data_IF_392085391862
#
_entry.id   IF_392085391862
#
_cell.length_a   1.000
_cell.length_b   1.000
_cell.length_c   1.000
_cell.angle_alpha   90.00
_cell.angle_beta   90.00
_cell.angle_gamma   90.00
#
_symmetry.space_group_name_H-M   'P 1'
#
loop_
_entity.id
_entity.type
_entity.pdbx_description
1 polymer ?
#
# COMPACT_ATOMS: atom_id res chain seq x y z
N UNK A 1 26.12 -4.18 13.77
CA UNK A 1 26.08 -4.19 15.42
C UNK A 1 26.86 -6.19 15.37
N UNK A 2 26.84 -5.91 16.88
CA UNK A 2 27.90 -7.01 17.41
C UNK A 2 26.94 -8.34 17.69
N UNK A 3 25.66 -8.27 17.15
CA UNK A 3 25.04 -9.45 17.13
C UNK A 3 24.47 -9.66 15.78
N UNK A 4 24.59 -9.13 14.71
CA UNK A 4 23.97 -9.31 13.91
C UNK A 4 24.56 -8.86 12.60
N UNK A 5 24.81 -9.70 11.33
CA UNK A 5 25.18 -8.82 10.40
C UNK A 5 25.10 -7.80 9.24
N UNK A 6 24.46 -7.20 9.93
CA UNK A 6 23.32 -5.68 9.62
C UNK A 6 24.73 -4.71 9.92
N UNK A 7 24.28 -3.31 8.55
CA UNK A 7 24.85 -2.26 9.22
C UNK A 7 23.82 -1.13 9.67
N UNK A 8 25.01 -0.48 10.47
CA UNK A 8 24.27 0.41 11.34
C UNK A 8 23.15 1.58 11.04
N UNK A 9 23.56 1.73 9.92
CA UNK A 9 22.64 2.82 8.73
C UNK A 9 22.01 2.34 8.29
N UNK A 10 20.82 1.07 8.29
CA UNK A 10 20.15 0.74 8.21
C UNK A 10 18.82 1.03 8.94
N UNK A 11 18.66 1.43 10.47
CA UNK A 11 17.69 2.23 10.97
C UNK A 11 18.29 2.81 11.76
N UNK A 12 19.08 3.81 11.69
CA UNK A 12 19.72 4.54 12.66
C UNK A 12 18.92 5.28 13.79
N UNK A 13 19.65 5.24 15.09
CA UNK A 13 18.83 5.60 16.04
C UNK A 13 17.60 4.50 16.52
N UNK A 14 17.10 3.52 15.96
CA UNK A 14 16.23 2.74 16.47
C UNK A 14 16.47 1.48 16.38
N UNK A 15 15.58 0.96 17.58
CA UNK A 15 15.77 -0.23 17.88
C UNK A 15 15.47 -1.36 17.53
N UNK A 16 14.82 -0.84 16.24
CA UNK A 16 13.67 -2.45 15.76
C UNK A 16 14.02 -1.79 14.29
N UNK A 17 14.34 -3.09 13.24
CA UNK A 17 15.14 -3.19 12.04
C UNK A 17 14.03 -4.03 11.11
N UNK A 18 12.86 -3.89 10.78
CA UNK A 18 11.69 -3.77 9.29
C UNK A 18 12.61 -5.51 8.97
N UNK A 19 12.68 -6.80 8.64
CA UNK A 19 12.75 -7.71 8.24
C UNK A 19 11.58 -8.24 7.31
N UNK A 20 12.07 -9.12 6.56
CA UNK A 20 10.78 -9.91 5.38
C UNK A 20 11.72 -11.33 5.09
N UNK A 21 10.96 -12.11 4.36
CA UNK A 21 11.43 -13.20 4.12
C UNK A 21 11.42 -13.56 2.56
N UNK A 22 12.30 -14.06 1.50
CA UNK A 22 11.68 -14.25 0.68
C UNK A 22 10.32 -15.06 0.22
N UNK A 23 9.32 -14.39 -0.66
CA UNK A 23 8.52 -14.65 -0.75
C UNK A 23 7.67 -14.80 -2.56
N UNK A 24 8.92 -14.94 -3.14
CA UNK A 24 8.55 -15.14 -4.45
C UNK A 24 9.75 -16.45 -4.87
N UNK A 25 9.92 -16.78 -6.32
CA UNK A 25 10.91 -18.00 -6.41
C UNK A 25 11.81 -16.74 -6.71
N UNK A 26 11.71 -15.44 -7.51
CA UNK A 26 12.93 -14.47 -7.81
C UNK A 26 13.84 -14.39 -6.35
N UNK A 27 12.95 -13.69 -5.30
CA UNK A 27 13.63 -13.88 -3.95
C UNK A 27 14.53 -14.82 -3.90
N UNK A 28 14.17 -16.16 -4.03
CA UNK A 28 14.91 -17.02 -3.37
C UNK A 28 15.89 -17.52 -4.13
N UNK A 29 15.91 -17.20 -5.86
CA UNK A 29 17.28 -16.82 -6.64
C UNK A 29 17.77 -16.21 -6.34
N UNK A 30 18.00 -15.04 -6.08
CA UNK A 30 18.84 -13.82 -5.49
C UNK A 30 19.64 -14.40 -4.08
N UNK A 31 19.57 -15.35 -3.58
CA UNK A 31 20.13 -15.68 -2.55
C UNK A 31 21.25 -16.99 -2.93
N UNK A 32 21.14 -17.70 -3.76
CA UNK A 32 21.09 -18.27 -4.70
C UNK A 32 23.27 -19.06 -4.97
N UNK A 33 23.70 -17.30 -5.25
CA UNK A 33 24.91 -16.74 -5.81
C UNK A 33 25.55 -16.04 -4.67
N UNK A 34 24.71 -15.18 -3.55
CA UNK A 34 25.63 -14.65 -3.00
C UNK A 34 25.99 -14.57 -1.74
N UNK A 35 26.99 -14.55 -0.76
CA UNK A 35 27.29 -14.74 0.40
C UNK A 35 26.81 -13.58 1.12
N UNK A 36 26.05 -12.83 0.66
CA UNK A 36 25.27 -11.46 1.50
C UNK A 36 24.57 -12.19 2.64
N UNK A 37 24.37 -11.87 3.68
CA UNK A 37 23.10 -12.84 4.47
C UNK A 37 21.57 -12.16 4.17
N UNK A 38 21.23 -10.72 3.27
CA UNK A 38 20.18 -10.05 3.76
C UNK A 38 20.78 -8.85 2.39
N UNK A 39 19.15 -8.77 2.03
CA UNK A 39 19.23 -7.63 0.98
C UNK A 39 18.24 -6.25 1.61
N UNK A 40 18.36 -5.33 0.99
CA UNK A 40 17.63 -3.88 0.88
C UNK A 40 16.48 -4.38 0.26
N UNK A 41 15.38 -3.99 0.66
CA UNK A 41 13.75 -3.91 0.01
C UNK A 41 13.28 -3.14 0.17
N UNK A 42 13.01 -1.70 -0.36
CA UNK A 42 12.53 -0.75 -0.06
C UNK A 42 11.69 -0.04 -1.28
N UNK A 43 10.46 0.35 -1.28
CA UNK A 43 9.79 0.35 -2.41
C UNK A 43 10.05 1.75 -3.45
N UNK A 44 10.27 1.23 -4.79
CA UNK A 44 10.85 2.07 -6.36
C UNK A 44 9.89 2.98 -6.23
N UNK A 45 10.48 4.15 -5.53
CA UNK A 45 9.76 5.55 -6.30
C UNK A 45 10.52 6.78 -5.60
N UNK A 46 10.25 7.73 -6.75
CA UNK A 46 10.36 9.08 -5.78
C UNK A 46 9.83 9.58 -4.22
N UNK A 47 10.16 9.96 -3.10
CA UNK A 47 9.86 10.63 -2.24
C UNK A 47 8.43 10.68 -2.58
N UNK A 48 6.87 10.18 -2.32
CA UNK A 48 5.99 10.71 -1.74
C UNK A 48 5.28 10.32 -3.04
N UNK A 49 5.84 9.46 -3.91
CA UNK A 49 5.05 8.86 -5.20
C UNK A 49 4.39 7.61 -4.97
N UNK A 50 3.60 6.73 -5.62
CA UNK A 50 3.12 5.31 -5.85
C UNK A 50 4.62 4.54 -6.15
N UNK A 51 4.79 3.25 -5.27
CA UNK A 51 5.70 2.35 -6.19
C UNK A 51 5.05 2.34 -7.49
N UNK A 52 6.05 2.72 -8.34
CA UNK A 52 5.87 2.37 -9.94
C UNK A 52 6.09 0.44 -10.03
N UNK A 53 4.94 0.87 -10.75
CA UNK A 53 4.73 -0.66 -11.36
C UNK A 53 4.90 -1.26 -12.62
N UNK A 54 4.87 0.20 -14.03
CA UNK A 54 5.36 -0.22 -15.45
C UNK A 54 6.70 0.16 -15.51
N UNK A 55 6.95 -0.70 -16.78
CA UNK A 55 8.96 -0.83 -16.83
C UNK A 55 9.53 0.53 -17.26
N UNK A 56 8.68 0.85 -18.03
CA UNK A 56 9.12 2.70 -19.03
C UNK A 56 8.87 3.20 -17.60
N UNK A 57 8.24 3.77 -16.72
CA UNK A 57 7.92 4.44 -15.94
C UNK A 57 9.08 4.07 -14.64
N UNK A 58 9.08 2.92 -15.09
CA UNK A 58 10.57 2.83 -13.69
C UNK A 58 11.66 3.18 -14.54
N UNK A 59 11.83 2.96 -15.69
CA UNK A 59 13.59 3.56 -16.62
C UNK A 59 12.93 5.05 -16.40
N UNK A 60 12.06 6.01 -16.72
CA UNK A 60 12.46 7.38 -16.35
C UNK A 60 12.53 7.77 -15.37
N UNK A 61 12.10 6.94 -14.21
CA UNK A 61 11.76 7.65 -12.58
C UNK A 61 13.20 7.52 -11.82
N UNK A 62 13.55 6.24 -12.48
CA UNK A 62 14.58 5.79 -11.44
C UNK A 62 15.99 5.88 -11.80
N UNK A 63 16.18 5.90 -13.35
CA UNK A 63 17.20 5.71 -14.45
C UNK A 63 18.39 6.59 -13.87
N UNK A 64 18.34 7.72 -12.97
CA UNK A 64 19.34 8.13 -12.60
C UNK A 64 19.89 8.05 -10.36
N UNK A 65 19.10 7.07 -10.13
CA UNK A 65 18.98 6.27 -9.08
C UNK A 65 19.62 5.22 -8.44
N UNK A 66 19.20 4.12 -9.92
CA UNK A 66 19.43 2.86 -9.61
C UNK A 66 20.48 2.40 -10.63
N UNK A 67 21.75 1.50 -10.27
CA UNK A 67 22.99 1.59 -11.20
C UNK A 67 22.14 0.34 -12.21
N UNK A 68 20.78 -0.19 -11.67
CA UNK A 68 20.51 -1.94 -12.68
C UNK A 68 18.99 -1.83 -12.31
N UNK A 69 18.34 -2.34 -13.71
CA UNK A 69 16.94 -3.26 -13.38
C UNK A 69 16.94 -4.46 -13.43
N UNK A 70 16.21 -4.70 -12.59
CA UNK A 70 15.87 -6.47 -12.97
C UNK A 70 14.08 -6.49 -13.03
N UNK A 71 13.66 -6.62 -14.55
CA UNK A 71 12.45 -6.86 -14.83
C UNK A 71 12.10 -8.18 -14.95
N UNK A 72 10.65 -8.47 -15.37
CA UNK A 72 10.23 -9.44 -16.07
C UNK A 72 8.87 -9.27 -16.95
N UNK A 73 8.84 -10.02 -17.88
CA UNK A 73 7.69 -9.79 -19.02
C UNK A 73 5.99 -10.34 -17.84
N UNK A 74 5.66 -10.26 -16.84
CA UNK A 74 4.37 -10.28 -16.15
C UNK A 74 4.47 -9.07 -15.55
N UNK A 75 3.44 -8.62 -16.18
CA UNK A 75 2.85 -7.21 -15.86
C UNK A 75 2.01 -7.06 -14.41
N UNK A 76 2.51 -5.95 -13.88
CA UNK A 76 2.06 -5.98 -12.60
C UNK A 76 0.22 -5.01 -12.58
N UNK A 77 -0.76 -5.45 -12.84
CA UNK A 77 -1.78 -4.95 -12.74
C UNK A 77 -2.16 -4.13 -11.95
N UNK A 78 -1.59 -4.04 -10.53
CA UNK A 78 -2.34 -3.23 -9.31
C UNK A 78 -0.94 -2.96 -8.46
N UNK A 79 -0.95 -1.71 -7.93
CA UNK A 79 0.17 -1.59 -7.22
C UNK A 79 -0.05 -1.68 -5.74
N UNK A 80 0.88 -2.02 -4.82
CA UNK A 80 0.76 -3.10 -4.11
C UNK A 80 1.95 -3.42 -2.51
N UNK A 81 2.05 -2.34 -1.87
CA UNK A 81 2.86 -2.42 -0.96
C UNK A 81 3.78 -3.36 0.09
N UNK A 82 4.65 -3.58 0.45
CA UNK A 82 4.84 -4.61 1.48
C UNK A 82 4.30 -4.65 3.16
N UNK A 83 3.23 -5.35 3.24
CA UNK A 83 2.35 -4.74 4.61
C UNK A 83 3.65 -5.03 5.54
N UNK A 84 3.47 -4.42 7.29
CA UNK A 84 4.37 -3.89 7.78
C UNK A 84 3.26 -4.58 9.04
N UNK A 85 4.03 -5.59 9.87
CA UNK A 85 2.96 -5.75 11.47
C UNK A 85 4.37 -5.60 12.24
N UNK A 86 3.73 -5.30 13.39
CA UNK A 86 5.00 -5.17 14.49
C UNK A 86 4.55 -6.02 15.64
N UNK A 87 4.92 -6.57 16.75
CA UNK A 87 4.37 -7.92 17.26
C UNK A 87 4.57 -6.48 19.12
N UNK A 88 3.47 -6.63 19.34
CA UNK A 88 3.43 -5.48 20.47
C UNK A 88 2.66 -6.63 21.92
N UNK A 89 3.60 -7.42 22.90
CA UNK A 89 3.48 -8.35 23.40
C UNK A 89 3.09 -9.24 22.84
N UNK A 90 2.23 -10.45 23.25
CA UNK A 90 1.82 -11.66 22.51
C UNK A 90 0.94 -11.27 20.48
N UNK A 91 0.32 -9.70 20.67
CA UNK A 91 -0.31 -9.47 19.48
C UNK A 91 -0.24 -8.98 18.19
N UNK A 92 0.25 -9.42 17.12
CA UNK A 92 0.71 -8.99 15.66
C UNK A 92 -0.15 -7.94 15.87
N UNK A 93 0.71 -6.27 15.37
CA UNK A 93 -0.55 -4.85 15.11
C UNK A 93 0.01 -4.93 13.72
N UNK A 94 -1.05 -4.20 12.82
CA UNK A 94 -0.62 -3.78 11.51
C UNK A 94 -0.27 -2.54 11.77
N UNK A 95 1.28 -1.93 11.31
CA UNK A 95 1.67 -0.83 10.48
C UNK A 95 1.05 -0.23 9.70
N UNK A 96 1.32 -1.20 8.59
CA UNK A 96 0.59 -0.84 6.75
C UNK A 96 0.25 -2.18 6.61
N UNK A 97 -1.25 -2.32 6.17
CA UNK A 97 -1.93 -3.41 5.78
C UNK A 97 -2.19 -3.59 4.38
N UNK A 98 -1.29 -3.88 3.29
CA UNK A 98 -0.66 -4.19 1.91
C UNK A 98 -1.07 -6.05 1.42
N UNK A 99 -0.11 -6.18 0.82
CA UNK A 99 0.40 -7.07 0.49
C UNK A 99 0.14 -8.54 0.74
N UNK A 100 -0.45 -9.50 0.66
CA UNK A 100 -1.00 -10.72 1.64
C UNK A 100 -2.50 -10.14 2.50
N UNK A 101 -2.98 -9.47 2.87
CA UNK A 101 -3.74 -8.66 3.31
C UNK A 101 -5.09 -8.47 2.41
N UNK A 102 -4.69 -7.26 1.86
CA UNK A 102 -5.44 -6.51 0.95
C UNK A 102 -6.03 -7.71 -0.40
N UNK A 103 -7.01 -7.16 -0.94
CA UNK A 103 -8.43 -6.54 -0.19
C UNK A 103 -9.37 -7.61 0.57
N UNK A 104 -8.51 -8.66 1.14
CA UNK A 104 -9.46 -9.28 2.02
C UNK A 104 -10.59 -8.70 3.59
N UNK A 105 -11.63 -8.57 3.33
CA UNK A 105 -12.45 -7.79 4.19
C UNK A 105 -12.23 -8.21 5.66
N UNK A 106 -12.24 -6.88 6.38
CA UNK A 106 -12.82 -7.06 7.99
C UNK A 106 -14.02 -7.23 8.17
N UNK A 107 -14.29 -8.24 8.77
CA UNK A 107 -15.74 -8.94 9.15
C UNK A 107 -15.72 -8.26 9.90
N UNK A 108 -17.14 -7.46 10.24
CA UNK A 108 -17.89 -6.26 11.14
C UNK A 108 -18.86 -7.60 11.95
N UNK A 109 -18.98 -7.17 13.21
CA UNK A 109 -20.82 -7.54 14.03
C UNK A 109 -21.75 -7.47 13.59
N UNK A 110 -21.89 -6.33 12.70
CA UNK A 110 -22.98 -5.56 12.10
C UNK A 110 -23.07 -5.51 10.92
N UNK A 111 -24.19 -5.92 10.34
CA UNK A 111 -24.28 -5.18 8.53
C UNK A 111 -24.83 -4.00 8.60
N UNK A 112 -24.07 -3.02 7.56
CA UNK A 112 -24.59 -1.63 6.87
C UNK A 112 -25.59 -1.84 6.61
N UNK A 113 -26.51 -1.08 6.63
CA UNK A 113 -27.83 -0.86 5.84
C UNK A 113 -27.50 -0.24 4.30
N UNK A 114 -26.10 0.33 4.29
CA UNK A 114 -26.25 1.12 3.02
C UNK A 114 -24.80 0.86 2.65
N UNK A 115 -24.61 0.43 1.18
CA UNK A 115 -23.30 0.22 0.89
C UNK A 115 -22.09 1.69 0.71
N UNK A 116 -21.32 1.58 1.70
CA UNK A 116 -20.24 2.95 2.07
C UNK A 116 -19.34 2.69 1.04
N UNK A 117 -18.49 4.25 0.52
CA UNK A 117 -17.36 3.98 0.12
C UNK A 117 -17.09 5.14 1.13
N UNK A 118 -15.55 4.56 1.82
CA UNK A 118 -15.06 5.49 2.29
C UNK A 118 -13.48 5.76 1.92
N UNK A 119 -13.14 7.51 1.92
CA UNK A 119 -11.92 7.76 1.24
C UNK A 119 -10.84 7.54 2.09
N UNK A 120 -11.10 7.84 3.55
CA UNK A 120 -10.15 7.92 4.67
C UNK A 120 -9.66 9.60 4.86
N UNK A 121 -8.47 9.48 5.37
CA UNK A 121 -7.75 10.89 5.98
C UNK A 121 -6.58 11.21 4.49
N UNK A 122 -5.50 11.98 5.11
CA UNK A 122 -4.94 12.22 4.04
C UNK A 122 -3.01 11.51 3.82
N UNK A 123 -2.73 11.26 5.38
CA UNK A 123 -1.87 10.51 5.94
C UNK A 123 -2.26 8.63 5.56
N UNK A 124 -0.74 8.13 4.90
CA UNK A 124 -1.20 6.61 5.24
C UNK A 124 -2.50 6.15 5.23
N UNK A 125 -2.73 6.55 4.19
CA UNK A 125 -4.49 6.22 3.45
C UNK A 125 -4.77 4.85 2.70
N UNK A 126 -6.03 4.97 3.03
CA UNK A 126 -6.52 3.58 2.65
C UNK A 126 -8.14 4.07 1.71
N UNK A 127 -8.31 3.33 1.20
CA UNK A 127 -9.64 3.35 0.76
C UNK A 127 -10.54 2.30 1.54
N UNK A 128 -11.84 2.21 1.65
CA UNK A 128 -12.52 1.19 2.32
C UNK A 128 -13.99 1.05 1.36
N UNK A 129 -14.25 -0.45 1.19
CA UNK A 129 -15.79 -0.24 0.59
C UNK A 129 -16.64 -1.21 1.44
N UNK A 130 -17.26 -0.71 2.71
CA UNK A 130 -18.59 -1.80 3.22
C UNK A 130 -19.41 -2.10 2.57
N UNK A 131 -19.53 -3.37 2.49
CA UNK A 131 -20.87 -3.79 1.87
C UNK A 131 -21.66 -4.83 3.06
N UNK A 132 -22.58 -4.47 3.74
CA UNK A 132 -23.27 -5.56 4.45
C UNK A 132 -21.98 -6.05 5.27
N UNK A 133 -21.81 -6.76 6.20
CA UNK A 133 -21.03 -7.15 7.48
C UNK A 133 -19.25 -7.30 7.20
N UNK A 134 -18.45 -6.14 5.58
CA UNK A 134 -17.89 -6.95 5.78
C UNK A 134 -17.17 -5.51 4.88
N UNK A 135 -15.82 -5.19 5.46
CA UNK A 135 -15.51 -3.90 5.21
C UNK A 135 -14.43 -4.66 4.12
N UNK A 136 -14.24 -4.05 3.34
CA UNK A 136 -12.85 -4.07 2.11
C UNK A 136 -12.25 -2.79 2.36
N UNK A 137 -10.98 -3.28 2.38
CA UNK A 137 -9.99 -1.93 2.82
C UNK A 137 -8.98 -2.52 1.34
N UNK A 138 -8.21 -1.28 0.68
CA UNK A 138 -7.74 -1.20 -0.33
C UNK A 138 -6.16 -1.47 0.29
N UNK A 139 -5.19 -1.62 -0.65
CA UNK A 139 -3.68 -1.73 -0.36
C UNK A 139 -3.59 -0.19 0.22
N UNK A 140 -2.13 -0.11 0.88
CA UNK A 140 -1.82 1.09 1.34
C UNK A 140 -1.63 2.01 -0.01
N UNK A 141 -1.97 3.22 0.33
CA UNK A 141 -1.79 3.94 -0.91
C UNK A 141 -0.66 5.16 -0.30
N UNK A 142 -0.16 5.31 0.65
CA UNK A 142 0.33 6.40 1.19
C UNK A 142 -0.01 7.89 1.65
N UNK A 143 0.72 8.82 1.44
CA UNK A 143 -0.20 10.05 1.89
C UNK A 143 -0.51 10.61 0.86
N UNK A 144 -1.75 11.26 0.52
CA UNK A 144 -2.29 11.92 -0.45
C UNK A 144 -2.24 13.30 -0.43
N UNK A 145 -0.70 13.77 -1.00
CA UNK A 145 -0.55 15.02 -1.30
C UNK A 145 -0.50 15.66 -2.38
N UNK A 146 -0.01 14.89 -3.36
CA UNK A 146 -0.14 15.05 -4.88
C UNK A 146 -1.23 14.64 -5.98
N UNK A 147 -0.97 14.80 -7.03
CA UNK A 147 -1.90 14.51 -7.80
C UNK A 147 -2.12 13.23 -8.06
N UNK A 148 -0.74 12.23 -7.78
CA UNK A 148 -0.10 10.77 -8.21
C UNK A 148 -0.68 10.22 -7.33
N UNK A 149 -0.51 10.71 -6.35
CA UNK A 149 -1.48 10.08 -4.95
C UNK A 149 -2.46 9.82 -4.85
N UNK A 150 -3.61 10.86 -5.42
CA UNK A 150 -4.82 11.10 -5.17
C UNK A 150 -5.33 10.50 -6.54
N UNK A 151 -4.98 10.41 -7.81
CA UNK A 151 -5.71 9.42 -8.55
C UNK A 151 -5.13 7.66 -8.55
N UNK A 152 -3.97 7.86 -7.49
CA UNK A 152 -3.87 6.16 -7.08
C UNK A 152 -5.15 6.01 -6.23
N UNK A 153 -5.40 7.02 -5.18
CA UNK A 153 -6.19 6.49 -4.14
C UNK A 153 -7.72 6.43 -5.14
N UNK A 154 -8.30 7.27 -5.64
CA UNK A 154 -9.44 6.83 -6.96
C UNK A 154 -9.19 5.93 -7.58
N UNK A 155 -8.25 5.51 -8.36
CA UNK A 155 -8.08 4.36 -9.02
C UNK A 155 -8.14 2.66 -8.15
N UNK A 156 -7.23 2.88 -7.26
CA UNK A 156 -7.47 1.28 -5.98
C UNK A 156 -9.45 1.92 -5.09
N UNK A 157 -9.90 2.98 -5.24
CA UNK A 157 -11.50 2.95 -4.99
C UNK A 157 -12.43 2.49 -5.76
N UNK A 158 -12.14 3.14 -6.83
CA UNK A 158 -13.12 2.57 -8.41
C UNK A 158 -13.03 0.77 -8.66
N UNK A 159 -11.75 0.76 -8.22
CA UNK A 159 -10.94 -1.12 -8.81
C UNK A 159 -11.77 -2.10 -7.86
N UNK A 160 -12.10 -1.36 -6.31
CA UNK A 160 -12.72 -1.77 -5.16
C UNK A 160 -14.20 -2.20 -5.45
N UNK A 161 -14.82 -1.17 -5.70
CA UNK A 161 -16.31 -1.07 -6.13
C UNK A 161 -16.48 -2.38 -6.82
N UNK A 162 -15.76 -2.52 -8.40
CA UNK A 162 -15.69 -2.86 -9.30
C UNK A 162 -15.66 -4.31 -8.53
N UNK A 163 -14.49 -4.82 -8.21
CA UNK A 163 -13.61 -5.97 -7.51
C UNK A 163 -15.29 -6.83 -6.36
N UNK A 164 -15.86 -5.65 -5.84
CA UNK A 164 -17.04 -6.09 -4.97
C UNK A 164 -17.96 -6.15 -5.35
N UNK A 165 -18.27 -5.84 -6.94
CA UNK A 165 -19.58 -5.35 -7.43
C UNK A 165 -20.41 -4.45 -6.84
N UNK A 166 -19.90 -3.64 -5.93
CA UNK A 166 -20.80 -3.14 -5.37
C UNK A 166 -21.39 -1.70 -5.66
N UNK A 167 -22.40 -1.30 -5.43
CA UNK A 167 -23.14 -0.02 -5.64
C UNK A 167 -23.43 1.24 -4.33
N UNK A 168 -22.54 1.84 -4.75
CA UNK A 168 -22.09 3.06 -3.74
C UNK A 168 -23.26 3.94 -3.53
N UNK A 169 -24.23 3.83 -2.13
CA UNK A 169 -24.91 4.96 -1.66
C UNK A 169 -24.11 6.09 -0.75
N UNK A 170 -23.58 6.12 -0.35
CA UNK A 170 -22.83 6.47 0.89
C UNK A 170 -21.20 7.19 0.19
N UNK A 171 -20.71 8.24 0.35
CA UNK A 171 -19.58 8.51 0.13
C UNK A 171 -19.31 8.93 1.57
N UNK A 172 -18.06 8.65 2.32
CA UNK A 172 -17.77 8.91 3.49
C UNK A 172 -16.15 9.54 3.71
N UNK A 173 -15.83 10.65 4.23
CA UNK A 173 -14.87 11.78 4.05
C UNK A 173 -14.46 11.80 5.90
N UNK A 174 -12.68 12.06 5.95
CA UNK A 174 -12.76 12.89 6.91
C UNK A 174 -13.20 14.31 7.15
N UNK A 175 -13.41 14.57 8.40
CA UNK A 175 -14.07 15.68 8.79
C UNK A 175 -12.82 17.11 7.89
N UNK A 176 -12.19 17.11 8.07
CA UNK A 176 -10.77 17.97 7.49
C UNK A 176 -11.64 18.30 6.45
N UNK A 177 -11.65 20.03 6.06
CA UNK A 177 -12.57 20.07 5.04
C UNK A 177 -11.73 20.96 3.86
N UNK A 178 -9.77 20.59 4.08
CA UNK A 178 -8.89 20.85 3.07
C UNK A 178 -8.04 19.56 2.60
N UNK A 179 -8.66 17.99 3.08
CA UNK A 179 -8.04 17.55 2.60
C UNK A 179 -8.25 16.84 1.09
N UNK A 180 -7.30 16.71 0.63
CA UNK A 180 -7.62 16.14 -0.80
C UNK A 180 -8.54 15.58 -0.97
N UNK A 181 -8.49 13.95 -0.26
CA UNK A 181 -9.84 13.52 0.04
C UNK A 181 -10.82 13.76 0.40
N UNK A 182 -10.86 14.53 0.66
CA UNK A 182 -11.99 15.18 1.48
C UNK A 182 -12.59 16.12 0.06
N UNK A 183 -12.00 16.13 -0.60
CA UNK A 183 -12.48 16.72 -1.79
C UNK A 183 -13.07 15.83 -2.97
N UNK A 184 -12.03 14.81 -3.01
CA UNK A 184 -12.31 13.73 -3.83
C UNK A 184 -13.63 13.17 -3.51
N UNK A 185 -13.89 13.06 -2.41
CA UNK A 185 -15.48 12.12 -1.89
C UNK A 185 -16.71 12.82 -2.34
N UNK A 186 -16.50 13.96 -2.49
CA UNK A 186 -17.53 15.29 -2.99
C UNK A 186 -17.35 14.81 -4.21
N UNK A 187 -16.77 14.91 -5.43
CA UNK A 187 -16.21 14.66 -6.63
C UNK A 187 -17.24 13.79 -6.68
N UNK A 188 -16.91 12.57 -6.14
CA UNK A 188 -17.52 11.09 -6.45
C UNK A 188 -18.87 11.35 -5.78
N UNK A 189 -19.40 12.12 -5.02
CA UNK A 189 -20.31 11.36 -4.54
C UNK A 189 -21.33 12.63 -5.48
N UNK A 190 -20.96 13.77 -6.34
CA UNK A 190 -21.55 14.54 -6.95
C UNK A 190 -21.72 13.66 -8.34
N UNK A 191 -20.95 12.57 -8.48
CA UNK A 191 -21.04 11.68 -10.45
C UNK A 191 -22.35 10.24 -9.90
N UNK A 192 -22.51 10.15 -8.49
CA UNK A 192 -23.28 8.96 -8.04
C UNK A 192 -25.01 9.65 -8.23
#
# INVERSE_FOLDING_TARGET
SSNYHLSDLIAPGLHNVGVMLPYTGLHYMLFDSVEEPAFVMTSANPPNQPIVKDDDEALKTLGDIVDYFLFHNRRIAHRCDDSVVRVHGEKPVFIRRSRGFAPAPVILREAAEKCVLALGGELNNTACVLLGNKAFISQHIGDVENIETLDFLESAAKHLIRLTNSKVEVVACDLHPKFATTKLARDIAEEN
#
